data_IF_647962547399
#
_entry.id   IF_647962547399
#
_cell.length_a   1.000
_cell.length_b   1.000
_cell.length_c   1.000
_cell.angle_alpha   90.00
_cell.angle_beta   90.00
_cell.angle_gamma   90.00
#
_symmetry.space_group_name_H-M   'P 1'
#
loop_
_entity.id
_entity.type
_entity.pdbx_description
1 polymer ?
#
# COMPACT_ATOMS: atom_id res chain seq x y z
N UNK A 1 -53.38 21.98 56.55
CA UNK A 1 -51.55 21.70 56.73
C UNK A 1 -50.83 22.48 55.85
N UNK A 2 -50.41 23.30 56.14
CA UNK A 2 -49.56 24.17 54.97
C UNK A 2 -48.44 23.64 55.51
N UNK A 3 -47.54 22.61 54.74
CA UNK A 3 -46.19 22.54 54.38
C UNK A 3 -45.52 23.37 54.35
N UNK A 4 -44.59 23.71 54.91
CA UNK A 4 -43.92 24.45 54.70
C UNK A 4 -42.56 23.94 54.12
N UNK A 5 -42.37 24.48 52.77
CA UNK A 5 -41.08 23.90 52.13
C UNK A 5 -39.80 24.78 52.75
N UNK A 6 -38.87 24.33 53.03
CA UNK A 6 -37.54 24.79 53.16
C UNK A 6 -36.96 25.33 52.24
N UNK A 7 -36.57 26.40 51.32
CA UNK A 7 -35.84 26.45 50.78
C UNK A 7 -34.93 26.78 50.05
N UNK A 8 -33.75 25.94 49.61
CA UNK A 8 -32.02 25.73 49.28
C UNK A 8 -31.57 27.51 49.44
N UNK A 9 -30.78 27.61 50.60
CA UNK A 9 -29.91 29.18 50.80
C UNK A 9 -29.06 28.94 49.54
N UNK A 10 -28.54 30.19 49.20
CA UNK A 10 -27.70 30.59 47.98
C UNK A 10 -26.41 29.92 48.70
N UNK A 11 -26.05 30.02 49.61
CA UNK A 11 -24.81 29.61 50.36
C UNK A 11 -24.58 27.86 49.97
N UNK A 12 -25.80 26.45 50.67
CA UNK A 12 -25.71 25.35 50.22
C UNK A 12 -25.44 25.19 49.16
N UNK A 13 -26.21 26.32 47.96
CA UNK A 13 -26.06 25.99 46.14
C UNK A 13 -24.72 26.23 46.07
N UNK A 14 -24.40 27.19 46.66
CA UNK A 14 -22.55 27.72 46.19
C UNK A 14 -21.30 26.12 46.66
N UNK A 15 -21.74 25.88 48.27
CA UNK A 15 -21.04 25.16 48.80
C UNK A 15 -21.22 23.95 47.58
N UNK A 16 -22.31 23.13 46.92
CA UNK A 16 -22.62 22.38 46.28
C UNK A 16 -21.65 22.16 45.17
N UNK A 17 -22.07 23.50 45.09
CA UNK A 17 -21.24 23.32 42.94
C UNK A 17 -19.87 23.55 43.30
N UNK A 18 -19.02 24.38 44.33
CA UNK A 18 -17.60 24.00 44.75
C UNK A 18 -17.52 22.64 44.55
N UNK A 19 -17.84 21.80 45.54
CA UNK A 19 -17.81 20.58 45.85
C UNK A 19 -17.73 19.52 44.44
N UNK A 20 -18.53 19.77 43.96
CA UNK A 20 -18.83 19.44 42.20
C UNK A 20 -17.94 19.58 41.46
N UNK A 21 -17.21 20.93 41.63
CA UNK A 21 -16.28 21.20 40.53
C UNK A 21 -14.79 20.68 40.81
N UNK A 22 -14.67 20.65 42.06
CA UNK A 22 -13.57 19.85 42.89
C UNK A 22 -13.34 18.57 42.55
N UNK A 23 -14.55 17.88 42.93
CA UNK A 23 -14.86 16.21 42.31
C UNK A 23 -14.73 16.09 40.97
N UNK A 24 -15.12 16.88 40.01
CA UNK A 24 -15.15 16.91 38.53
C UNK A 24 -13.73 16.94 37.77
N UNK A 25 -13.10 18.02 38.55
CA UNK A 25 -11.51 17.85 38.05
C UNK A 25 -10.70 17.32 38.58
N UNK A 26 -10.89 16.52 39.24
CA UNK A 26 -10.19 14.82 39.79
C UNK A 26 -10.45 14.13 38.99
N UNK A 27 -12.00 13.78 38.36
CA UNK A 27 -12.61 12.32 38.25
C UNK A 27 -12.26 12.70 36.48
N UNK A 28 -12.82 13.45 35.86
CA UNK A 28 -12.80 13.57 34.38
C UNK A 28 -11.48 13.13 33.66
N UNK A 29 -9.99 14.04 34.30
CA UNK A 29 -9.40 13.15 33.63
C UNK A 29 -8.34 11.74 34.13
N UNK A 30 -8.95 11.57 35.02
CA UNK A 30 -8.64 10.01 35.54
C UNK A 30 -9.66 8.99 35.06
N UNK A 31 -11.00 9.15 34.67
CA UNK A 31 -11.94 8.55 33.54
C UNK A 31 -11.64 7.96 32.03
N UNK A 32 -10.87 9.68 31.62
CA UNK A 32 -10.39 9.64 30.31
C UNK A 32 -9.26 8.85 30.10
N UNK A 33 -8.48 8.75 30.92
CA UNK A 33 -7.25 7.75 31.27
C UNK A 33 -7.88 6.36 30.95
N UNK A 34 -8.69 6.11 32.24
CA UNK A 34 -9.16 4.63 32.17
C UNK A 34 -9.75 3.95 30.95
N UNK A 35 -10.98 4.98 30.06
CA UNK A 35 -11.42 4.85 29.18
C UNK A 35 -10.41 4.77 28.15
N UNK A 36 -9.20 5.40 27.86
CA UNK A 36 -8.25 5.22 26.66
C UNK A 36 -7.68 3.84 27.11
N UNK A 37 -7.03 3.52 28.27
CA UNK A 37 -6.81 2.45 28.09
C UNK A 37 -7.35 0.73 27.74
N UNK A 38 -9.14 1.14 28.30
CA UNK A 38 -9.63 -0.15 28.34
C UNK A 38 -9.85 -0.42 26.34
N UNK A 39 -9.96 1.13 25.76
CA UNK A 39 -10.49 1.27 24.50
C UNK A 39 -8.42 0.30 23.63
N UNK A 40 -7.35 1.00 24.17
CA UNK A 40 -5.81 0.51 23.60
C UNK A 40 -6.03 -1.14 23.95
N UNK A 41 -6.68 -2.11 25.36
CA UNK A 41 -6.80 -3.02 25.23
C UNK A 41 -7.98 -3.87 24.75
N UNK A 42 -8.97 -3.06 24.26
CA UNK A 42 -9.65 -3.74 23.28
C UNK A 42 -8.93 -3.82 21.82
N UNK A 43 -8.18 -3.10 21.40
CA UNK A 43 -7.90 -3.10 20.29
C UNK A 43 -6.59 -3.38 20.35
N UNK A 44 -5.98 -4.04 21.30
CA UNK A 44 -4.65 -4.98 21.40
C UNK A 44 -5.47 -6.29 21.36
N UNK A 45 -6.42 -7.23 21.96
CA UNK A 45 -7.32 -8.13 21.74
C UNK A 45 -7.70 -8.17 20.25
N UNK A 46 -8.33 -7.24 19.58
CA UNK A 46 -8.26 -7.50 18.12
C UNK A 46 -7.23 -7.72 17.49
N UNK A 47 -6.18 -7.31 17.47
CA UNK A 47 -4.95 -7.63 16.68
C UNK A 47 -4.44 -9.02 16.80
N UNK A 48 -4.36 -9.65 18.06
CA UNK A 48 -4.37 -10.58 18.91
C UNK A 48 -5.06 -12.09 17.99
N UNK A 49 -6.88 -11.51 18.35
CA UNK A 49 -7.53 -12.48 17.53
C UNK A 49 -7.03 -12.51 15.59
N UNK A 50 -7.10 -11.36 14.99
CA UNK A 50 -6.51 -11.19 13.99
C UNK A 50 -5.08 -12.09 13.10
N UNK A 51 -4.12 -11.84 14.35
CA UNK A 51 -2.96 -12.96 14.23
C UNK A 51 -3.61 -14.84 14.21
N UNK A 52 -4.32 -14.88 15.15
CA UNK A 52 -4.86 -16.24 15.26
C UNK A 52 -5.13 -16.98 13.91
N UNK A 53 -6.25 -15.83 13.18
CA UNK A 53 -6.77 -15.94 12.04
C UNK A 53 -5.87 -16.27 10.78
N UNK A 54 -4.52 -15.21 10.88
CA UNK A 54 -3.45 -14.94 10.05
C UNK A 54 -2.46 -16.06 9.84
N UNK A 55 -2.22 -16.67 11.69
CA UNK A 55 -1.89 -18.08 11.70
C UNK A 55 -2.56 -19.32 11.05
N UNK A 56 -4.00 -19.47 10.94
CA UNK A 56 -4.49 -20.28 10.79
C UNK A 56 -4.77 -20.23 8.97
N UNK A 57 -4.83 -19.33 8.36
CA UNK A 57 -5.25 -19.26 7.23
C UNK A 57 -3.76 -19.32 6.52
N UNK A 58 -2.54 -18.75 7.31
CA UNK A 58 -1.27 -19.11 6.75
C UNK A 58 -0.82 -21.49 6.62
N UNK A 59 -1.38 -21.56 7.30
CA UNK A 59 -1.02 -23.60 7.68
C UNK A 59 -2.22 -24.19 6.56
N UNK A 60 -3.19 -23.40 6.25
CA UNK A 60 -3.90 -24.01 5.27
C UNK A 60 -3.96 -23.39 3.46
N UNK A 61 -3.70 -22.32 3.63
CA UNK A 61 -3.66 -21.50 1.98
C UNK A 61 -1.97 -21.20 1.62
N UNK A 62 -1.06 -20.81 2.92
CA UNK A 62 0.11 -20.33 2.57
C UNK A 62 0.35 -18.42 3.38
N UNK A 63 0.92 -18.28 2.89
CA UNK A 63 1.54 -16.50 3.56
C UNK A 63 0.54 -16.03 2.96
N UNK A 64 -0.32 -14.96 3.39
CA UNK A 64 -0.65 -13.53 2.62
C UNK A 64 0.37 -13.01 2.38
N UNK A 65 0.17 -12.75 0.29
CA UNK A 65 1.38 -11.77 0.13
C UNK A 65 0.69 -10.65 -0.46
N UNK A 66 -0.47 -10.60 -0.41
CA UNK A 66 -1.06 -9.04 -0.72
C UNK A 66 -1.83 -8.70 1.06
N UNK A 67 -2.29 -7.43 0.96
CA UNK A 67 -2.91 -6.65 2.33
C UNK A 67 -4.79 -7.27 2.36
N UNK A 68 -4.78 -7.14 0.68
CA UNK A 68 -6.17 -8.44 0.08
C UNK A 68 -6.82 -9.52 0.75
N UNK A 69 -5.67 -10.33 0.42
CA UNK A 69 -5.76 -11.57 0.77
C UNK A 69 -5.31 -11.78 2.18
N UNK A 70 -4.94 -10.82 3.36
CA UNK A 70 -5.03 -10.59 4.61
C UNK A 70 -6.07 -10.19 5.19
N UNK A 71 -7.03 -9.41 4.48
CA UNK A 71 -8.38 -9.20 4.62
C UNK A 71 -9.44 -10.10 4.39
N UNK A 72 -9.01 -10.67 3.49
CA UNK A 72 -10.32 -11.70 2.92
C UNK A 72 -10.12 -12.48 3.73
N UNK A 73 -9.02 -13.38 4.62
CA UNK A 73 -8.98 -14.35 5.18
C UNK A 73 -9.69 -13.60 6.78
N UNK A 74 -9.14 -12.41 7.12
CA UNK A 74 -9.89 -11.77 7.90
C UNK A 74 -11.76 -11.55 7.74
N UNK A 75 -12.25 -11.25 6.95
CA UNK A 75 -13.43 -11.35 6.38
C UNK A 75 -14.34 -12.83 6.54
N UNK A 76 -13.28 -13.86 6.04
CA UNK A 76 -14.26 -15.13 6.40
C UNK A 76 -14.12 -15.90 7.42
N UNK A 77 -12.93 -15.07 8.43
CA UNK A 77 -13.66 -15.37 9.98
C UNK A 77 -14.69 -14.33 10.36
N UNK A 78 -15.38 -13.24 9.88
CA UNK A 78 -16.38 -12.43 10.34
C UNK A 78 -15.65 -11.39 10.78
N UNK A 79 -14.33 -10.74 10.48
CA UNK A 79 -14.06 -9.19 10.43
C UNK A 79 -14.01 -8.76 9.02
N UNK A 80 -15.26 -7.57 9.11
CA UNK A 80 -14.97 -6.96 8.20
C UNK A 80 -14.28 -5.58 7.85
N UNK A 81 -13.99 -4.46 7.00
CA UNK A 81 -12.75 -4.09 7.22
C UNK A 81 -13.26 -2.84 8.53
N UNK A 82 -14.50 -2.49 8.21
CA UNK A 82 -15.33 -1.58 9.45
C UNK A 82 -14.94 -2.17 11.20
N UNK A 83 -14.73 -3.36 10.92
CA UNK A 83 -14.51 -4.06 12.32
C UNK A 83 -13.19 -4.05 12.80
N UNK A 84 -11.63 -3.50 11.73
CA UNK A 84 -10.61 -4.24 11.96
C UNK A 84 -10.48 -2.41 12.16
N UNK A 85 -11.08 -1.77 12.43
CA UNK A 85 -10.73 0.25 12.89
C UNK A 85 -10.88 0.07 14.48
N UNK A 86 -9.62 0.42 15.03
CA UNK A 86 -9.69 0.71 15.75
C UNK A 86 -10.50 1.95 17.14
N UNK A 87 -10.75 1.38 17.98
CA UNK A 87 -11.69 2.10 18.79
C UNK A 87 -10.81 3.17 19.72
N UNK A 88 -10.09 3.12 19.69
CA UNK A 88 -8.38 4.09 20.54
C UNK A 88 -8.15 4.74 19.39
N UNK A 89 -7.19 5.75 19.92
CA UNK A 89 -6.36 6.51 18.86
C UNK A 89 -5.35 6.26 17.85
N UNK A 90 -5.08 4.63 18.00
CA UNK A 90 -4.12 4.27 17.10
C UNK A 90 -4.43 3.99 16.26
N UNK A 91 -3.73 3.08 15.35
CA UNK A 91 -3.59 2.50 14.01
C UNK A 91 -3.33 1.09 13.81
N UNK A 92 -4.46 0.45 13.61
CA UNK A 92 -4.25 -1.27 13.16
C UNK A 92 -3.82 -1.35 11.65
N UNK A 93 -2.32 -1.79 11.66
CA UNK A 93 -1.34 -1.98 10.57
C UNK A 93 -1.17 -3.49 10.34
N UNK A 94 -1.12 -3.63 8.85
CA UNK A 94 -0.41 -5.30 8.39
C UNK A 94 1.12 -4.85 8.05
N UNK A 95 1.84 -6.18 8.93
CA UNK A 95 3.22 -5.96 8.66
C UNK A 95 3.17 -7.29 7.47
N UNK A 96 3.02 -6.89 6.33
CA UNK A 96 3.25 -7.85 5.22
C UNK A 96 4.64 -8.51 5.42
N UNK A 97 5.91 -8.32 5.82
CA UNK A 97 7.21 -8.99 5.84
C UNK A 97 6.68 -10.16 6.80
N UNK A 98 6.06 -9.83 8.05
CA UNK A 98 5.87 -10.84 8.97
C UNK A 98 4.77 -11.51 9.16
N UNK A 99 3.70 -11.10 7.95
CA UNK A 99 1.92 -11.53 7.96
C UNK A 99 1.31 -11.64 8.84
N UNK A 100 1.48 -10.32 9.57
CA UNK A 100 0.88 -10.36 10.93
C UNK A 100 0.13 -8.69 10.99
N UNK A 101 -1.05 -8.86 11.56
CA UNK A 101 -1.68 -7.61 12.10
C UNK A 101 -1.07 -6.97 13.37
N UNK A 102 -0.63 -5.30 13.31
CA UNK A 102 0.15 -4.72 14.38
C UNK A 102 -0.77 -3.09 14.96
N UNK A 103 -0.68 -3.12 15.65
CA UNK A 103 -1.04 -1.80 16.76
C UNK A 103 -0.14 -1.19 17.06
N UNK A 104 -0.34 0.44 16.06
CA UNK A 104 0.57 1.09 16.45
C UNK A 104 -0.37 2.01 17.24
N UNK A 105 0.22 2.30 18.60
CA UNK A 105 -0.50 3.16 20.07
C UNK A 105 -0.40 4.50 19.22
N UNK A 106 -1.10 5.29 20.23
CA UNK A 106 -1.40 6.71 20.49
C UNK A 106 0.17 7.61 21.12
N UNK A 107 0.84 6.75 21.29
CA UNK A 107 1.90 7.32 21.90
C UNK A 107 2.96 7.23 20.87
N UNK A 108 2.86 6.51 19.96
CA UNK A 108 3.75 6.02 19.17
C UNK A 108 4.60 4.23 18.87
N UNK A 109 4.56 4.01 20.30
CA UNK A 109 5.01 2.29 20.11
C UNK A 109 3.90 1.40 19.40
N UNK A 110 4.50 0.39 18.80
CA UNK A 110 3.86 -0.55 18.65
C UNK A 110 3.47 -1.40 19.50
N UNK A 111 2.56 -2.51 19.65
CA UNK A 111 2.86 -3.56 19.85
C UNK A 111 2.46 -4.51 18.58
N UNK A 112 3.02 -5.52 18.54
CA UNK A 112 3.11 -6.90 17.90
C UNK A 112 3.28 -8.54 18.93
N UNK A 113 2.70 -9.21 18.30
CA UNK A 113 3.31 -10.61 19.16
C UNK A 113 3.88 -11.25 17.90
N UNK A 114 5.16 -11.40 18.75
CA UNK A 114 6.17 -11.99 18.64
C UNK A 114 7.22 -11.09 17.58
N UNK A 115 7.70 -9.73 18.49
CA UNK A 115 9.02 -8.87 17.51
C UNK A 115 8.78 -7.41 17.31
N UNK A 116 9.82 -7.19 17.09
CA UNK A 116 9.57 -5.54 16.76
C UNK A 116 9.04 -5.23 15.44
N UNK A 117 8.61 -4.15 15.60
CA UNK A 117 7.67 -3.89 14.25
C UNK A 117 8.69 -2.66 14.01
N UNK A 118 9.26 -2.85 12.75
CA UNK A 118 10.18 -1.57 11.81
C UNK A 118 9.08 -0.87 11.49
N UNK A 119 9.25 0.91 11.54
CA UNK A 119 8.39 1.61 11.01
C UNK A 119 8.88 1.65 9.03
N UNK A 120 8.05 1.82 8.26
CA UNK A 120 8.61 1.84 6.68
C UNK A 120 7.09 1.30 6.39
N UNK A 121 7.55 1.58 4.58
CA UNK A 121 6.29 1.08 3.46
C UNK A 121 5.89 -0.43 3.68
N UNK A 122 6.49 -1.58 4.11
CA UNK A 122 5.59 -2.75 4.81
C UNK A 122 4.98 -2.89 5.45
N UNK A 123 4.05 -1.85 5.86
CA UNK A 123 3.46 -1.67 7.31
C UNK A 123 2.21 -0.68 6.30
N UNK A 124 1.14 -1.58 6.08
CA UNK A 124 0.09 -1.54 5.51
C UNK A 124 -1.35 -0.97 6.02
N UNK A 125 -1.73 0.59 5.86
CA UNK A 125 -2.64 1.29 6.46
C UNK A 125 -3.91 1.14 5.81
N UNK A 126 -5.15 0.71 6.33
CA UNK A 126 -6.36 0.86 5.94
C UNK A 126 -7.00 2.56 5.43
N UNK A 127 -6.91 3.05 4.54
CA UNK A 127 -7.51 4.69 4.20
C UNK A 127 -8.81 4.46 3.24
N UNK A 128 -9.66 5.30 3.52
CA UNK A 128 -10.17 5.82 2.49
C UNK A 128 -10.07 7.77 2.12
N UNK A 129 -8.92 8.19 3.06
CA UNK A 129 -8.69 9.56 3.09
C UNK A 129 -7.34 9.48 2.06
N UNK A 130 -7.40 10.33 0.53
CA UNK A 130 -6.78 10.41 -0.49
C UNK A 130 -6.02 11.17 -0.39
N UNK A 131 -6.19 12.35 0.62
CA UNK A 131 -5.27 13.48 1.31
C UNK A 131 -4.14 12.70 2.40
N UNK A 132 -3.89 11.54 2.46
CA UNK A 132 -3.71 11.54 3.64
C UNK A 132 -2.45 10.46 2.72
N UNK A 133 -2.97 9.87 1.55
CA UNK A 133 -2.00 8.98 0.71
C UNK A 133 -1.24 9.80 0.08
N UNK A 134 -1.26 11.36 0.27
CA UNK A 134 -0.79 12.37 -0.80
C UNK A 134 0.42 12.96 -0.49
N UNK A 135 0.24 13.12 1.07
CA UNK A 135 0.70 13.32 2.17
C UNK A 135 1.60 12.61 2.91
N UNK A 136 1.82 11.57 2.19
CA UNK A 136 2.62 10.60 2.90
C UNK A 136 4.22 10.66 2.75
N UNK A 137 4.58 10.50 3.40
CA UNK A 137 6.04 11.08 4.13
C UNK A 137 6.87 9.61 4.27
N UNK A 138 6.69 8.38 3.32
CA UNK A 138 7.73 7.37 3.05
C UNK A 138 7.00 6.44 4.14
N UNK A 139 6.06 6.73 5.54
CA UNK A 139 5.64 6.18 6.42
C UNK A 139 5.50 4.67 5.78
N UNK A 140 4.14 4.42 5.14
CA UNK A 140 3.48 3.26 5.36
C UNK A 140 2.94 3.36 3.30
N UNK A 141 3.24 2.15 3.73
CA UNK A 141 1.92 1.76 2.49
C UNK A 141 0.23 1.78 2.75
N UNK A 142 -0.46 2.01 2.05
CA UNK A 142 -1.73 2.49 2.14
C UNK A 142 -2.84 1.29 1.25
N UNK A 143 -3.47 0.95 1.86
CA UNK A 143 -4.94 0.21 0.69
C UNK A 143 -6.19 1.26 1.57
N UNK A 144 -6.48 1.34 0.33
CA UNK A 144 -7.60 2.56 -0.73
C UNK A 144 -9.19 1.46 0.21
N UNK A 145 -9.55 1.24 1.14
CA UNK A 145 -10.87 0.94 1.06
C UNK A 145 -12.11 1.27 0.02
N UNK A 146 -12.39 0.36 -0.94
CA UNK A 146 -14.06 0.37 -0.88
C UNK A 146 -15.25 1.34 -1.34
N UNK A 147 -14.89 2.81 -1.56
CA UNK A 147 -15.56 2.78 -2.86
C UNK A 147 -14.58 3.31 -4.32
N UNK A 148 -15.42 3.67 -4.93
CA UNK A 148 -14.87 3.80 -6.35
C UNK A 148 -14.28 5.20 -6.55
N UNK A 149 -12.66 4.80 -6.58
CA UNK A 149 -11.81 6.01 -6.75
C UNK A 149 -11.67 6.44 -8.12
N UNK A 150 -12.32 7.66 -8.12
CA UNK A 150 -12.46 8.35 -9.38
C UNK A 150 -11.41 9.23 -10.04
N UNK A 151 -10.57 9.67 -9.30
CA UNK A 151 -9.40 10.97 -9.16
C UNK A 151 -8.04 10.11 -8.46
N UNK A 152 -7.01 10.39 -9.98
CA UNK A 152 -5.81 9.87 -9.99
C UNK A 152 -5.35 10.31 -7.88
N UNK A 153 -4.49 9.26 -7.77
CA UNK A 153 -4.31 9.27 -6.28
C UNK A 153 -2.04 9.43 -6.61
N UNK A 154 -1.95 10.61 -5.90
CA UNK A 154 -0.43 10.67 -6.13
C UNK A 154 0.30 10.40 -4.56
N UNK A 155 0.79 9.15 -4.34
CA UNK A 155 1.86 8.94 -3.45
C UNK A 155 3.21 8.81 -3.70
N UNK A 156 3.77 8.99 -2.49
CA UNK A 156 5.20 8.76 -1.76
C UNK A 156 5.24 7.49 -1.21
N UNK A 157 4.60 6.48 -1.18
CA UNK A 157 4.53 5.07 -0.48
C UNK A 157 3.63 4.05 -1.22
N UNK A 158 3.99 2.69 -1.29
CA UNK A 158 3.37 1.88 -1.68
C UNK A 158 1.71 1.72 -1.69
N UNK A 159 1.13 1.52 -2.43
CA UNK A 159 -0.40 1.71 -2.58
C UNK A 159 -1.04 1.02 -3.06
N UNK A 160 -2.03 0.23 -2.44
CA UNK A 160 -3.15 -1.04 -2.90
C UNK A 160 -4.85 -0.10 -3.27
N UNK A 161 -4.79 -0.42 -4.25
CA UNK A 161 -6.20 0.23 -4.84
C UNK A 161 -7.49 -0.49 -4.69
N UNK A 162 -7.07 -1.59 -4.52
CA UNK A 162 -8.31 -2.75 -4.36
C UNK A 162 -8.33 -3.23 -6.00
N UNK A 163 -9.89 -3.35 -5.93
CA UNK A 163 -10.46 -3.16 -7.02
C UNK A 163 -10.96 -1.88 -8.18
N UNK A 164 -10.74 -0.92 -7.65
CA UNK A 164 -10.97 0.30 -8.17
C UNK A 164 -10.03 0.50 -9.39
N UNK A 165 -10.25 1.70 -10.60
CA UNK A 165 -9.73 1.65 -11.07
C UNK A 165 -9.28 3.13 -11.48
N UNK A 166 -8.58 3.74 -10.20
CA UNK A 166 -8.31 5.03 -10.27
C UNK A 166 -6.67 5.06 -10.75
N UNK A 167 -6.36 6.19 -11.37
CA UNK A 167 -4.43 6.62 -12.07
C UNK A 167 -4.23 6.68 -10.34
N UNK A 168 -2.71 5.83 -10.35
CA UNK A 168 -1.97 6.28 -9.51
C UNK A 168 -0.49 6.69 -10.11
N UNK A 169 -0.69 8.12 -9.65
CA UNK A 169 0.84 8.49 -9.80
C UNK A 169 1.79 8.42 -8.59
N UNK A 170 2.92 7.51 -8.95
CA UNK A 170 3.89 7.54 -7.65
C UNK A 170 5.22 8.12 -8.44
N UNK A 171 5.73 9.43 -7.16
CA UNK A 171 6.88 9.80 -7.05
C UNK A 171 7.50 9.96 -6.04
N UNK A 172 8.97 9.61 -5.96
CA UNK A 172 10.37 10.10 -4.62
C UNK A 172 10.98 10.20 -5.21
N UNK A 173 11.38 11.34 -4.70
CA UNK A 173 12.85 12.28 -5.06
C UNK A 173 13.21 12.25 -3.97
N UNK A 174 13.38 11.83 -2.38
CA UNK A 174 13.85 11.63 -1.96
C UNK A 174 14.98 10.08 -2.14
N UNK A 175 15.47 9.67 -0.69
CA UNK A 175 16.15 8.36 -0.69
C UNK A 175 15.33 7.75 -0.86
N UNK A 176 16.23 6.59 -1.98
CA UNK A 176 15.85 5.19 -2.31
C UNK A 176 15.42 4.71 -1.21
N UNK A 177 14.17 3.96 -2.13
CA UNK A 177 13.17 2.65 -1.20
C UNK A 177 12.13 1.72 -1.70
N UNK A 178 12.76 0.53 -1.24
CA UNK A 178 11.56 -0.08 -2.19
C UNK A 178 9.84 -0.08 -1.55
N UNK A 179 8.91 -0.01 -2.58
CA UNK A 179 7.53 0.09 -2.85
C UNK A 179 6.75 -1.30 -3.46
N UNK A 180 5.69 -1.23 -3.26
CA UNK A 180 4.69 -2.12 -4.10
C UNK A 180 3.62 -1.08 -3.80
N UNK A 181 2.97 -1.42 -5.39
CA UNK A 181 1.83 -1.21 -5.96
C UNK A 181 0.84 -1.65 -6.01
N UNK A 182 -0.31 -1.91 -6.36
CA UNK A 182 -1.07 -2.80 -6.45
C UNK A 182 -2.30 -2.27 -6.72
N UNK A 183 -2.67 -2.82 -8.21
CA UNK A 183 -4.11 -1.76 -8.63
C UNK A 183 -4.93 -2.55 -9.88
N UNK A 184 -5.96 -2.41 -9.55
CA UNK A 184 -6.87 -3.05 -10.61
C UNK A 184 -7.38 -2.12 -11.56
N UNK A 185 -7.17 -1.55 -12.83
CA UNK A 185 -7.61 -0.87 -13.98
C UNK A 185 -6.58 0.50 -13.58
N UNK A 186 -6.81 1.41 -14.13
CA UNK A 186 -6.02 2.22 -14.30
C UNK A 186 -4.78 2.45 -14.75
N UNK A 187 -3.77 3.72 -14.52
CA UNK A 187 -2.52 4.01 -15.36
C UNK A 187 -1.94 4.40 -14.30
N UNK A 188 -0.88 3.64 -14.48
CA UNK A 188 0.35 3.77 -13.53
C UNK A 188 1.54 5.30 -13.98
N UNK A 189 1.70 6.24 -13.27
CA UNK A 189 2.91 7.05 -13.64
C UNK A 189 4.12 6.68 -12.47
N UNK A 190 5.34 6.56 -13.11
CA UNK A 190 6.28 6.12 -12.21
C UNK A 190 7.28 7.80 -12.30
N UNK A 191 7.74 8.51 -11.05
CA UNK A 191 9.05 9.10 -11.23
C UNK A 191 9.75 9.18 -9.85
N UNK A 192 10.43 8.08 -9.54
CA UNK A 192 11.23 7.68 -8.75
C UNK A 192 12.71 7.08 -8.69
N UNK A 193 13.36 8.32 -9.31
CA UNK A 193 14.94 7.95 -9.70
C UNK A 193 15.92 6.52 -8.83
N UNK A 194 15.92 7.05 -7.81
CA UNK A 194 16.42 5.81 -6.55
C UNK A 194 15.57 4.94 -6.04
N UNK A 195 14.22 4.79 -6.25
CA UNK A 195 13.40 3.51 -6.07
C UNK A 195 13.38 2.05 -6.64
N UNK A 196 13.02 0.94 -5.55
CA UNK A 196 12.63 -0.01 -6.42
C UNK A 196 11.13 -0.02 -6.52
N UNK A 197 10.10 -0.79 -7.65
CA UNK A 197 9.08 -0.17 -7.71
C UNK A 197 7.95 -1.78 -7.90
N UNK A 198 7.59 -2.56 -7.17
CA UNK A 198 6.99 -3.96 -7.42
C UNK A 198 5.60 -3.45 -7.80
N UNK A 199 5.11 -3.49 -9.03
CA UNK A 199 3.77 -3.90 -9.24
C UNK A 199 2.90 -4.87 -9.81
N UNK A 200 2.29 -4.85 -8.70
CA UNK A 200 0.89 -5.87 -9.24
C UNK A 200 -0.22 -5.75 -9.74
N UNK A 201 -0.73 -6.31 -10.12
CA UNK A 201 -3.02 -6.44 -10.58
C UNK A 201 -2.88 -6.37 -11.80
N UNK A 202 -3.71 -5.24 -12.54
CA UNK A 202 -3.77 -5.54 -13.86
C UNK A 202 -4.33 -4.00 -14.03
N UNK A 203 -3.49 -3.72 -15.14
CA UNK A 203 -3.64 -2.17 -15.14
C UNK A 203 -3.61 -1.52 -16.76
N UNK A 204 -4.29 -0.31 -16.97
CA UNK A 204 -4.20 -0.26 -18.53
C UNK A 204 -3.55 0.49 -19.22
N UNK A 205 -2.12 0.96 -18.38
CA UNK A 205 -0.68 1.22 -19.26
C UNK A 205 -0.02 1.95 -17.91
N UNK A 206 1.39 1.93 -17.92
CA UNK A 206 2.22 2.04 -17.20
C UNK A 206 3.15 3.35 -17.80
N UNK A 207 3.56 4.26 -17.09
CA UNK A 207 4.45 5.70 -18.05
C UNK A 207 5.66 5.55 -16.92
N UNK A 208 6.97 4.81 -17.42
CA UNK A 208 7.64 5.47 -16.11
C UNK A 208 8.89 6.42 -16.78
N UNK A 209 8.95 7.27 -16.19
CA UNK A 209 9.75 8.73 -16.28
C UNK A 209 10.92 8.59 -15.29
N UNK A 210 11.17 7.58 -14.58
CA UNK A 210 12.29 7.30 -14.19
C UNK A 210 12.11 6.33 -12.94
N UNK A 211 13.18 5.42 -12.73
CA UNK A 211 13.64 4.38 -11.63
C UNK A 211 15.05 3.88 -11.77
N UNK A 212 15.04 3.75 -10.63
CA UNK A 212 16.67 3.05 -10.29
C UNK A 212 16.92 2.05 -11.12
N UNK A 213 18.47 1.70 -10.93
CA UNK A 213 19.04 0.83 -12.37
C UNK A 213 18.65 -1.15 -11.45
N UNK A 214 17.49 -0.85 -11.14
CA UNK A 214 17.12 -2.14 -10.38
C UNK A 214 15.69 -2.42 -10.37
N UNK A 215 14.92 -1.95 -10.94
CA UNK A 215 13.80 -1.75 -9.94
C UNK A 215 12.21 -0.91 -10.57
N UNK A 216 11.89 -0.99 -11.80
CA UNK A 216 9.90 -1.42 -12.04
C UNK A 216 10.19 -2.90 -12.33
N UNK A 217 9.60 -3.57 -11.21
CA UNK A 217 9.25 -4.94 -11.61
C UNK A 217 8.08 -5.31 -11.66
N UNK A 218 7.57 -5.78 -12.77
CA UNK A 218 6.01 -5.78 -13.23
C UNK A 218 5.55 -7.38 -13.14
N UNK A 219 4.50 -7.77 -12.29
CA UNK A 219 4.43 -8.76 -11.46
C UNK A 219 2.74 -9.42 -11.97
N UNK A 220 2.41 -8.21 -12.70
CA UNK A 220 0.85 -8.24 -13.32
C UNK A 220 0.83 -8.19 -14.66
N UNK A 221 -0.44 -7.34 -14.57
CA UNK A 221 -1.00 -7.71 -16.53
C UNK A 221 -1.34 -6.31 -16.47
N UNK A 222 -0.36 -6.00 -17.95
CA UNK A 222 -0.73 -4.10 -18.29
C UNK A 222 -1.04 -4.71 -19.84
N UNK A 223 -2.55 -4.00 -19.98
CA UNK A 223 -3.42 -4.37 -20.84
C UNK A 223 -2.74 -3.24 -22.42
N UNK A 224 -2.31 -2.52 -21.76
CA UNK A 224 -1.42 -1.65 -22.84
C UNK A 224 -0.71 -1.53 -23.34
N UNK A 225 0.64 -0.42 -22.87
CA UNK A 225 1.59 -0.10 -23.33
C UNK A 225 2.93 -0.37 -21.65
N UNK A 226 3.73 -0.23 -21.47
CA UNK A 226 4.62 0.12 -20.10
C UNK A 226 5.37 0.60 -21.07
N UNK A 227 5.58 2.48 -20.93
CA UNK A 227 6.63 3.02 -21.84
C UNK A 227 7.73 3.50 -20.78
N UNK A 228 8.91 3.39 -21.12
CA UNK A 228 10.31 3.81 -20.15
C UNK A 228 10.92 4.82 -20.85
N UNK A 229 11.19 5.69 -19.69
CA UNK A 229 12.30 6.81 -20.09
C UNK A 229 13.63 6.72 -19.57
N UNK A 230 13.60 6.13 -18.35
CA UNK A 230 14.53 6.03 -17.63
C UNK A 230 14.65 5.14 -16.99
N UNK A 231 15.76 4.33 -16.76
CA UNK A 231 16.03 3.13 -15.44
C UNK A 231 15.80 1.48 -16.08
N UNK A 232 15.52 0.43 -15.00
CA UNK A 232 15.35 -0.80 -15.56
C UNK A 232 13.75 -1.19 -15.05
N UNK A 233 12.80 -1.98 -16.39
CA UNK A 233 11.76 -2.67 -16.00
C UNK A 233 12.40 -4.18 -15.88
N UNK A 234 11.77 -4.90 -15.47
CA UNK A 234 12.58 -6.10 -15.19
C UNK A 234 10.44 -6.78 -15.49
N UNK A 235 10.28 -7.94 -16.18
CA UNK A 235 9.09 -8.37 -16.32
C UNK A 235 9.12 -10.07 -15.40
N UNK A 236 8.08 -10.22 -14.29
CA UNK A 236 8.59 -11.01 -13.21
C UNK A 236 7.42 -12.43 -14.02
N UNK A 237 7.97 -13.22 -13.39
CA UNK A 237 7.26 -14.94 -13.69
C UNK A 237 5.99 -14.97 -14.37
N UNK A 238 4.84 -13.71 -13.32
CA UNK A 238 3.30 -13.51 -13.51
C UNK A 238 3.27 -13.18 -14.82
N UNK A 239 4.00 -12.21 -14.88
CA UNK A 239 3.88 -10.69 -15.88
C UNK A 239 3.23 -10.69 -17.50
N UNK A 240 2.12 -10.26 -17.78
CA UNK A 240 2.03 -10.51 -19.15
C UNK A 240 1.17 -8.56 -19.28
N UNK A 241 2.25 -8.23 -20.35
CA UNK A 241 2.48 -7.45 -20.87
C UNK A 241 2.63 -7.33 -22.93
N UNK A 242 1.17 -6.67 -22.89
CA UNK A 242 0.86 -6.06 -24.50
C UNK A 242 2.46 -5.79 -25.26
N UNK A 243 2.58 -4.58 -24.94
CA UNK A 243 3.94 -3.70 -25.67
C UNK A 243 5.02 -3.44 -24.46
N UNK A 244 6.21 -2.65 -24.54
CA UNK A 244 7.07 -2.51 -23.58
C UNK A 244 7.57 -1.46 -25.03
N UNK A 245 7.41 0.00 -24.40
CA UNK A 245 7.72 0.67 -25.65
C UNK A 245 9.01 1.50 -24.67
N UNK A 246 10.24 1.85 -25.67
CA UNK A 246 11.42 2.63 -25.20
C UNK A 246 11.11 3.87 -25.62
N UNK A 247 11.30 4.53 -24.91
CA UNK A 247 10.07 6.37 -25.44
C UNK A 247 11.61 6.78 -26.16
N UNK A 248 10.89 7.66 -27.08
CA UNK A 248 12.22 8.12 -28.04
C UNK A 248 12.45 10.03 -26.91
N UNK A 249 12.21 9.90 -25.73
CA UNK A 249 12.58 10.85 -24.96
C UNK A 249 13.20 10.48 -23.64
N UNK A 250 13.58 9.21 -24.54
CA UNK A 250 15.00 8.56 -22.93
C UNK A 250 15.88 8.98 -22.62
N UNK A 251 16.23 9.36 -21.42
CA UNK A 251 17.58 10.52 -20.98
C UNK A 251 18.54 9.03 -20.21
N UNK A 252 19.18 8.42 -21.09
CA UNK A 252 20.26 7.67 -20.00
C UNK A 252 20.06 5.97 -20.45
N UNK A 253 20.50 4.96 -19.62
CA UNK A 253 20.26 3.50 -20.09
C UNK A 253 18.88 2.97 -20.12
N UNK A 254 18.39 2.45 -20.77
CA UNK A 254 17.13 2.13 -20.63
C UNK A 254 17.16 0.10 -20.61
N UNK A 255 16.72 -0.71 -19.71
CA UNK A 255 16.96 -2.05 -19.61
C UNK A 255 16.06 -2.90 -19.61
N UNK A 256 15.30 -4.06 -20.30
CA UNK A 256 14.14 -4.69 -20.02
C UNK A 256 14.78 -5.97 -19.88
N UNK A 257 14.55 -6.53 -18.77
CA UNK A 257 14.43 -8.30 -18.48
C UNK A 257 13.31 -8.84 -18.56
N UNK A 258 12.85 -10.24 -19.13
CA UNK A 258 11.78 -10.80 -18.96
C UNK A 258 12.32 -11.87 -18.21
N UNK A 259 11.63 -12.12 -17.39
CA UNK A 259 11.90 -13.77 -17.12
C UNK A 259 11.00 -14.86 -17.30
N UNK A 260 11.54 -15.77 -17.19
CA UNK A 260 11.30 -16.90 -17.28
C UNK A 260 10.05 -17.35 -16.81
N UNK A 261 8.28 -17.53 -17.57
CA UNK A 261 7.48 -17.40 -16.97
C UNK A 261 6.65 -15.92 -17.71
N UNK A 262 7.38 -14.98 -18.20
CA UNK A 262 6.49 -13.82 -18.83
C UNK A 262 5.80 -13.85 -19.93
N UNK A 263 4.85 -13.44 -19.99
CA UNK A 263 4.33 -13.20 -21.74
C UNK A 263 4.25 -11.43 -21.85
N UNK A 264 4.98 -11.45 -23.17
CA UNK A 264 5.10 -10.28 -23.40
C UNK A 264 4.97 -10.03 -25.02
N UNK A 265 3.96 -9.63 -25.75
CA UNK A 265 3.55 -9.34 -26.74
C UNK A 265 4.55 -8.55 -27.56
N UNK A 266 5.48 -7.60 -27.33
CA UNK A 266 6.24 -6.82 -28.03
C UNK A 266 7.40 -6.12 -27.05
N UNK A 267 8.59 -6.08 -27.60
CA UNK A 267 9.39 -4.71 -27.13
C UNK A 267 9.82 -3.82 -28.30
N UNK A 268 9.28 -2.59 -28.36
CA UNK A 268 9.80 -1.66 -28.90
C UNK A 268 10.46 -0.10 -29.43
N UNK A 269 11.14 0.45 -29.37
CA UNK A 269 11.54 1.41 -29.96
C UNK A 269 10.65 2.64 -30.15
N UNK A 270 10.52 3.39 -29.90
CA UNK A 270 9.60 5.18 -30.51
C UNK A 270 10.47 5.84 -31.81
N UNK A 271 11.87 5.20 -31.72
CA UNK A 271 12.68 5.98 -32.58
C UNK A 271 13.55 5.09 -33.16
N UNK A 272 14.53 5.20 -34.14
CA UNK A 272 15.39 4.21 -34.89
C UNK A 272 16.37 4.06 -34.38
N UNK A 273 16.84 5.17 -33.79
CA UNK A 273 18.29 5.12 -32.86
C UNK A 273 17.93 4.40 -31.57
N UNK A 274 16.75 4.07 -30.99
CA UNK A 274 17.15 3.40 -29.84
C UNK A 274 16.41 1.75 -30.17
N UNK A 275 16.35 1.69 -31.57
CA UNK A 275 16.32 -0.18 -31.80
C UNK A 275 17.89 -0.72 -31.31
N UNK A 276 18.77 0.10 -31.88
CA UNK A 276 19.82 -1.02 -31.28
C UNK A 276 20.62 -0.93 -29.68
N UNK A 277 19.76 0.00 -29.18
CA UNK A 277 20.24 0.24 -27.63
C UNK A 277 19.44 -0.86 -27.12
N UNK A 278 17.86 -0.80 -27.54
CA UNK A 278 17.11 -2.18 -26.85
C UNK A 278 18.15 -3.32 -27.26
N UNK A 279 18.14 -3.79 -28.42
CA UNK A 279 18.66 -4.82 -29.00
C UNK A 279 20.08 -5.80 -27.97
N UNK A 280 20.79 -4.03 -27.62
CA UNK A 280 21.66 -4.79 -26.78
C UNK A 280 21.51 -5.13 -25.22
N UNK A 281 20.37 -4.08 -24.65
CA UNK A 281 19.83 -3.75 -23.48
C UNK A 281 19.05 -5.35 -22.94
N UNK A 282 18.36 -5.56 -23.87
CA UNK A 282 17.03 -6.80 -23.26
C UNK A 282 17.17 -7.80 -22.82
N UNK A 283 17.14 -8.58 -21.90
CA UNK A 283 17.87 -9.74 -21.41
C UNK A 283 16.49 -10.57 -21.44
N UNK A 284 16.40 -11.34 -22.72
CA UNK A 284 15.22 -12.71 -22.27
C UNK A 284 15.16 -14.16 -22.34
N UNK A 285 15.60 -14.76 -20.96
CA UNK A 285 14.93 -16.01 -20.99
C UNK A 285 15.01 -17.21 -21.76
N UNK A 286 15.56 -18.12 -21.51
CA UNK A 286 15.03 -19.52 -23.44
C UNK A 286 14.15 -19.27 -22.69
N UNK A 287 13.26 -19.58 -22.41
CA UNK A 287 11.77 -20.09 -22.49
C UNK A 287 10.70 -18.43 -22.12
N UNK A 288 11.15 -17.91 -22.23
CA UNK A 288 10.33 -16.83 -22.21
C UNK A 288 9.83 -16.10 -23.72
N UNK A 289 8.53 -16.12 -24.21
CA UNK A 289 8.02 -15.96 -25.53
C UNK A 289 7.85 -14.49 -25.82
N UNK A 290 8.38 -14.03 -26.82
CA UNK A 290 8.40 -12.42 -27.15
C UNK A 290 7.49 -13.09 -28.59
N UNK A 291 6.60 -12.32 -28.62
CA UNK A 291 5.50 -12.70 -30.22
C UNK A 291 5.76 -11.44 -31.36
N UNK A 292 6.34 -10.49 -30.81
CA UNK A 292 6.93 -9.33 -31.99
C UNK A 292 7.17 -8.11 -31.12
N UNK A 293 8.75 -7.70 -31.91
CA UNK A 293 9.20 -6.70 -32.39
C UNK A 293 8.83 -5.91 -33.18
N UNK A 294 8.23 -4.75 -33.14
CA UNK A 294 7.40 -3.49 -34.40
C UNK A 294 8.76 -2.92 -34.02
N UNK A 295 9.47 -3.27 -35.92
CA UNK A 295 10.36 -2.38 -36.67
C UNK A 295 10.93 -3.17 -37.81
N UNK A 296 11.20 -2.78 -39.06
CA UNK A 296 12.18 -3.64 -39.64
C UNK A 296 12.83 -4.83 -39.75
N UNK A 297 12.32 -6.27 -39.16
CA UNK A 297 13.27 -7.11 -39.01
C UNK A 297 12.82 -7.70 -37.49
N UNK A 298 12.24 -8.22 -37.45
CA UNK A 298 11.91 -9.48 -36.61
C UNK A 298 13.30 -10.46 -36.18
N UNK A 299 13.33 -9.78 -35.30
CA UNK A 299 14.70 -11.16 -34.68
C UNK A 299 13.61 -11.22 -33.57
N UNK A 300 13.85 -13.13 -33.57
CA UNK A 300 13.44 -13.76 -32.54
C UNK A 300 14.40 -13.56 -31.78
N UNK A 301 14.44 -13.24 -30.65
CA UNK A 301 15.42 -13.55 -29.23
C UNK A 301 14.94 -14.76 -29.04
N UNK A 302 15.10 -15.91 -29.19
CA UNK A 302 15.25 -17.06 -28.44
C UNK A 302 16.75 -17.32 -27.73
N UNK A 303 16.65 -16.91 -26.42
CA UNK A 303 17.72 -17.07 -25.56
C UNK A 303 18.73 -18.27 -25.85
N UNK A 304 19.73 -17.80 -25.77
CA UNK A 304 20.93 -18.71 -26.20
C UNK A 304 20.87 -19.62 -24.93
#
# INVERSE_FOLDING_TARGET
MKRNRKGFTIVELVIVIAVIAILAAVLIPTFSSLINKAKESSDTALVKNLNIIMAADEAENGKSETMSEALAAAESAGYTIEKITPTSSGDILWDEQNNRFVLKKADGTYYAENGNVTEGVNLWKITDDLEEVEENSNHYSYYLKGTEITEAVTAKAGVDVGENSADVNYANDGAGQTVTIRMNGGKLTVNAPDDTVNSYGEKESVDITAVASASYHENGKVVGNIEVKKGRVELGAGAEVNTVLVSSAATGDVKVDVLAGAKVGSVAPTTDEAKEDIAASTSIPADSRVEEIVGEEVKSFAGG
#
